data_IF_204900290549
#
_entry.id   IF_204900290549
#
_cell.length_a   1.000
_cell.length_b   1.000
_cell.length_c   1.000
_cell.angle_alpha   90.00
_cell.angle_beta   90.00
_cell.angle_gamma   90.00
#
_symmetry.space_group_name_H-M   'P 1'
#
loop_
_entity.id
_entity.type
_entity.pdbx_description
1 polymer ?
#
# COMPACT_ATOMS: atom_id res chain seq x y z
N UNK A 1 -10.07 -18.85 -10.12
CA UNK A 1 -9.41 -19.35 -10.74
C UNK A 1 -7.99 -19.33 -11.54
N UNK A 2 -7.39 -20.78 -11.21
CA UNK A 2 -5.95 -20.70 -11.82
C UNK A 2 -5.81 -21.44 -13.05
N UNK A 3 -4.88 -21.47 -14.01
CA UNK A 3 -5.27 -22.48 -15.38
C UNK A 3 -3.68 -22.33 -15.34
N UNK A 4 -2.94 -23.66 -15.74
CA UNK A 4 -1.58 -23.71 -16.63
C UNK A 4 -1.51 -24.01 -17.63
N UNK A 5 -0.46 -23.67 -18.33
CA UNK A 5 -0.69 -23.20 -19.61
C UNK A 5 1.02 -23.77 -20.26
N UNK A 6 1.25 -24.76 -20.45
CA UNK A 6 2.85 -25.12 -21.01
C UNK A 6 2.83 -25.30 -22.70
N UNK A 7 3.77 -24.41 -23.41
CA UNK A 7 3.76 -24.00 -24.03
C UNK A 7 5.66 -24.21 -24.86
N UNK A 8 5.91 -24.54 -26.00
CA UNK A 8 7.32 -24.39 -26.10
C UNK A 8 7.46 -23.20 -25.99
N UNK A 9 9.35 -22.84 -25.82
CA UNK A 9 9.73 -21.34 -25.90
C UNK A 9 9.99 -20.68 -27.19
N UNK A 10 9.99 -21.30 -28.08
CA UNK A 10 9.38 -20.79 -29.55
C UNK A 10 8.92 -20.09 -29.33
N UNK A 11 7.68 -20.26 -28.75
CA UNK A 11 6.57 -19.26 -29.25
C UNK A 11 6.69 -17.67 -28.70
N UNK A 12 7.29 -17.88 -27.31
CA UNK A 12 7.86 -16.58 -26.42
C UNK A 12 7.97 -15.41 -27.00
N UNK A 13 8.76 -15.62 -27.78
CA UNK A 13 8.82 -14.29 -29.15
C UNK A 13 7.80 -14.19 -29.56
N UNK A 14 6.76 -14.49 -29.99
CA UNK A 14 5.65 -14.04 -31.06
C UNK A 14 4.81 -13.78 -29.37
N UNK A 15 4.62 -14.10 -28.62
CA UNK A 15 3.51 -13.74 -27.82
C UNK A 15 4.22 -12.05 -26.78
N UNK A 16 5.75 -12.13 -27.09
CA UNK A 16 6.17 -10.35 -26.25
C UNK A 16 6.20 -9.35 -27.29
N UNK A 17 6.05 -9.74 -28.62
CA UNK A 17 5.99 -9.18 -29.53
C UNK A 17 4.42 -8.45 -29.88
N UNK A 18 3.59 -9.13 -29.56
CA UNK A 18 2.17 -9.30 -29.23
C UNK A 18 2.02 -8.34 -28.10
N UNK A 19 3.00 -8.58 -27.39
CA UNK A 19 2.35 -7.24 -26.30
C UNK A 19 1.10 -7.95 -25.03
N UNK A 20 1.13 -9.33 -25.20
CA UNK A 20 0.57 -10.18 -24.31
C UNK A 20 -1.29 -9.01 -24.96
N UNK A 21 -1.66 -8.92 -26.04
CA UNK A 21 -2.89 -8.15 -26.66
C UNK A 21 -4.15 -9.32 -25.93
N UNK A 22 -4.02 -10.32 -25.52
CA UNK A 22 -4.97 -10.97 -24.78
C UNK A 22 -6.06 -10.49 -23.12
N UNK A 23 -4.53 -9.12 -22.73
CA UNK A 23 -5.19 -8.57 -21.65
C UNK A 23 -6.28 -7.66 -22.48
N UNK A 24 -5.73 -6.94 -23.45
CA UNK A 24 -6.82 -6.27 -24.06
C UNK A 24 -8.07 -6.77 -24.54
N UNK A 25 -7.96 -7.99 -24.71
CA UNK A 25 -9.30 -8.87 -25.40
C UNK A 25 -10.28 -8.99 -24.40
N UNK A 26 -9.46 -9.22 -22.96
CA UNK A 26 -10.30 -9.82 -21.71
C UNK A 26 -10.70 -8.61 -21.16
N UNK A 27 -10.68 -6.94 -21.12
CA UNK A 27 -11.11 -6.09 -20.79
C UNK A 27 -11.95 -5.69 -21.32
N UNK A 28 -12.47 -6.38 -23.30
CA UNK A 28 -13.30 -5.93 -23.84
C UNK A 28 -14.78 -7.00 -23.38
N UNK A 29 -14.53 -8.03 -21.82
CA UNK A 29 -15.36 -8.83 -21.27
C UNK A 29 -15.74 -8.31 -20.23
N UNK A 30 -17.07 -7.45 -20.27
CA UNK A 30 -17.36 -6.66 -18.85
C UNK A 30 -18.67 -7.84 -18.58
N UNK A 31 -18.85 -7.42 -17.32
CA UNK A 31 -20.15 -8.23 -16.22
C UNK A 31 -21.40 -7.48 -16.38
N UNK A 32 -22.42 -7.64 -15.51
CA UNK A 32 -23.85 -6.77 -15.76
C UNK A 32 -23.70 -5.44 -15.28
N UNK A 33 -22.69 -5.27 -14.54
CA UNK A 33 -22.27 -3.97 -13.64
C UNK A 33 -21.47 -3.17 -14.79
N UNK A 34 -21.03 -3.71 -15.81
CA UNK A 34 -19.98 -2.43 -16.50
C UNK A 34 -18.12 -2.87 -16.00
N UNK A 35 -18.25 -3.91 -15.01
CA UNK A 35 -16.99 -4.01 -14.41
C UNK A 35 -16.13 -4.62 -15.70
N UNK A 36 -15.34 -4.11 -16.47
CA UNK A 36 -14.24 -5.48 -17.41
C UNK A 36 -13.91 -6.51 -16.67
N UNK A 37 -13.93 -7.64 -17.09
CA UNK A 37 -12.60 -8.62 -16.50
C UNK A 37 -11.57 -8.10 -16.53
N UNK A 38 -10.37 -8.94 -15.54
CA UNK A 38 -9.68 -8.54 -15.31
C UNK A 38 -8.58 -10.37 -15.65
N UNK A 39 -7.41 -10.35 -15.83
CA UNK A 39 -6.43 -11.57 -16.42
C UNK A 39 -5.19 -11.24 -15.87
N UNK A 40 -4.80 -11.53 -15.17
CA UNK A 40 -2.83 -11.61 -14.76
C UNK A 40 -2.17 -13.50 -14.99
N UNK A 41 -1.12 -12.79 -15.62
CA UNK A 41 -0.49 -13.96 -16.65
C UNK A 41 0.75 -13.68 -15.49
N UNK A 42 1.49 -14.93 -15.06
CA UNK A 42 3.32 -15.01 -14.69
C UNK A 42 3.75 -16.11 -15.54
N UNK A 43 4.88 -15.89 -16.64
CA UNK A 43 5.54 -16.70 -17.14
C UNK A 43 6.77 -17.03 -16.80
N UNK A 44 7.17 -18.22 -16.38
CA UNK A 44 8.60 -18.54 -16.35
C UNK A 44 9.45 -19.83 -17.35
N UNK A 45 10.26 -18.83 -17.55
CA UNK A 45 11.15 -19.72 -18.65
C UNK A 45 12.94 -19.74 -17.76
N UNK A 46 13.26 -20.40 -18.83
CA UNK A 46 15.08 -20.81 -18.78
C UNK A 46 15.45 -21.06 -17.19
N UNK A 47 14.79 -21.62 -16.74
CA UNK A 47 14.59 -22.67 -15.55
C UNK A 47 15.41 -24.07 -16.10
N UNK A 48 16.15 -24.60 -14.96
CA UNK A 48 16.82 -25.96 -15.49
C UNK A 48 15.91 -27.01 -15.57
N UNK A 49 14.91 -26.58 -14.25
CA UNK A 49 13.80 -27.76 -14.54
C UNK A 49 12.35 -26.93 -15.05
N UNK A 50 11.12 -27.89 -15.51
CA UNK A 50 9.82 -27.91 -15.83
C UNK A 50 9.24 -27.00 -13.94
N UNK A 51 9.74 -27.39 -13.16
CA UNK A 51 9.75 -27.41 -11.92
C UNK A 51 10.25 -25.96 -11.34
N UNK A 52 11.09 -25.83 -11.94
CA UNK A 52 11.46 -24.75 -11.29
C UNK A 52 11.26 -22.91 -12.85
N UNK A 53 10.55 -23.20 -13.80
CA UNK A 53 10.00 -22.94 -14.81
C UNK A 53 8.86 -22.35 -13.89
N UNK A 54 7.88 -23.66 -13.19
CA UNK A 54 6.83 -23.16 -12.94
C UNK A 54 6.55 -22.48 -11.31
N UNK A 55 8.00 -22.30 -10.85
CA UNK A 55 8.11 -21.60 -9.63
C UNK A 55 8.56 -20.12 -9.88
N UNK A 56 9.27 -20.00 -10.97
CA UNK A 56 9.66 -18.54 -11.53
C UNK A 56 7.93 -18.10 -12.06
N UNK A 57 6.61 -18.87 -13.10
CA UNK A 57 5.79 -18.85 -13.38
C UNK A 57 4.75 -17.88 -11.85
N UNK A 58 4.94 -18.98 -10.90
CA UNK A 58 3.98 -18.60 -9.52
C UNK A 58 4.38 -17.64 -9.30
N UNK A 59 5.24 -17.23 -9.17
CA UNK A 59 6.21 -15.86 -8.51
C UNK A 59 6.45 -14.72 -9.51
N UNK A 60 6.17 -14.58 -10.67
CA UNK A 60 5.29 -13.64 -11.52
C UNK A 60 4.11 -14.12 -11.38
N UNK A 61 3.36 -14.08 -10.93
CA UNK A 61 1.90 -14.01 -10.75
C UNK A 61 2.02 -13.46 -9.26
N UNK A 62 2.88 -13.86 -8.24
CA UNK A 62 2.85 -12.70 -7.24
C UNK A 62 3.45 -11.57 -7.17
N UNK A 63 4.33 -11.33 -8.16
CA UNK A 63 4.66 -10.06 -8.33
C UNK A 63 3.60 -8.92 -8.84
N UNK A 64 2.54 -9.67 -10.20
CA UNK A 64 2.12 -9.04 -10.85
C UNK A 64 0.53 -8.57 -9.95
N UNK A 65 0.25 -9.63 -9.11
CA UNK A 65 -1.15 -9.42 -8.43
C UNK A 65 -0.21 -7.97 -6.97
N UNK A 66 0.86 -8.38 -6.48
CA UNK A 66 1.70 -7.56 -5.70
C UNK A 66 1.56 -5.63 -6.37
N UNK A 67 1.38 -5.83 -7.39
CA UNK A 67 1.05 -4.30 -8.49
C UNK A 67 -0.07 -4.44 -9.15
N UNK A 68 -0.90 -4.82 -8.40
CA UNK A 68 -2.70 -4.86 -9.08
C UNK A 68 -3.11 -5.76 -9.64
N UNK A 69 -2.64 -6.74 -10.26
CA UNK A 69 -2.59 -7.42 -11.34
C UNK A 69 -2.67 -7.15 -12.52
N UNK A 70 -4.05 -7.63 -13.41
CA UNK A 70 -4.18 -7.23 -14.66
C UNK A 70 -2.57 -7.19 -15.86
N UNK A 71 -1.91 -7.83 -15.75
CA UNK A 71 -0.67 -7.56 -16.23
C UNK A 71 0.06 -8.91 -16.87
N UNK A 72 0.53 -9.03 -17.64
CA UNK A 72 1.76 -10.00 -17.80
C UNK A 72 2.85 -9.96 -17.10
N UNK A 73 4.09 -11.10 -16.35
CA UNK A 73 4.62 -10.74 -16.06
C UNK A 73 5.87 -11.99 -16.31
N UNK A 74 6.89 -11.70 -16.94
CA UNK A 74 7.76 -12.84 -17.29
C UNK A 74 9.09 -13.17 -16.72
N UNK A 75 9.44 -14.13 -15.24
CA UNK A 75 10.38 -14.16 -15.07
C UNK A 75 11.60 -15.37 -15.85
N UNK A 76 12.42 -14.86 -15.77
CA UNK A 76 14.02 -15.82 -16.24
C UNK A 76 14.43 -15.67 -14.80
N UNK A 77 15.87 -16.68 -15.19
CA UNK A 77 16.40 -16.75 -13.52
C UNK A 77 16.93 -15.93 -12.67
N UNK A 78 17.26 -14.16 -13.62
CA UNK A 78 17.81 -13.66 -13.15
C UNK A 78 16.16 -12.07 -12.78
N UNK A 79 15.74 -11.99 -14.09
CA UNK A 79 15.08 -10.55 -14.33
C UNK A 79 13.75 -11.10 -14.34
N UNK A 80 12.88 -9.68 -13.88
CA UNK A 80 11.40 -10.01 -14.33
C UNK A 80 11.33 -8.94 -15.16
N UNK A 81 10.80 -8.95 -16.44
CA UNK A 81 9.75 -8.59 -17.62
C UNK A 81 8.49 -8.05 -17.71
N UNK A 82 8.01 -7.15 -17.62
CA UNK A 82 6.43 -6.41 -17.32
C UNK A 82 5.89 -6.26 -18.39
N UNK A 83 4.78 -6.57 -19.04
CA UNK A 83 3.77 -6.50 -20.36
C UNK A 83 2.67 -6.37 -20.17
N UNK A 84 1.43 -4.98 -20.77
CA UNK A 84 0.67 -4.65 -20.79
C UNK A 84 0.31 -4.13 -19.28
N UNK A 85 -0.93 -3.81 -18.65
CA UNK A 85 -1.38 -2.93 -17.87
C UNK A 85 -1.11 -1.41 -18.02
N UNK A 86 -1.76 -0.64 -17.38
CA UNK A 86 -1.27 0.85 -17.69
C UNK A 86 -0.25 1.38 -17.18
N UNK A 87 0.88 0.74 -16.71
CA UNK A 87 1.85 1.34 -15.75
C UNK A 87 2.03 2.31 -16.55
N UNK A 88 2.45 2.85 -17.60
CA UNK A 88 2.91 3.73 -18.04
C UNK A 88 1.98 5.45 -17.59
N UNK A 89 0.66 5.32 -18.15
CA UNK A 89 -0.32 6.13 -17.39
C UNK A 89 -0.48 6.36 -16.53
N UNK A 90 -0.57 4.94 -15.77
CA UNK A 90 -0.67 4.96 -14.18
C UNK A 90 0.43 5.37 -13.25
N UNK A 91 1.59 5.22 -13.58
CA UNK A 91 3.21 6.30 -13.13
C UNK A 91 2.83 7.65 -13.22
N UNK A 92 2.48 8.08 -14.50
CA UNK A 92 2.25 9.28 -14.57
C UNK A 92 1.41 10.16 -13.87
N UNK A 93 0.02 9.28 -13.35
CA UNK A 93 -1.17 9.87 -12.79
C UNK A 93 -1.23 9.72 -11.45
N UNK A 94 -0.04 8.73 -11.15
CA UNK A 94 0.49 8.60 -9.65
C UNK A 94 1.30 9.90 -8.85
N UNK A 95 2.61 9.70 -9.72
CA UNK A 95 3.24 10.95 -9.64
C UNK A 95 2.76 12.61 -8.76
N UNK A 96 1.47 12.68 -10.10
CA UNK A 96 0.39 14.28 -9.97
C UNK A 96 0.00 13.96 -8.85
N UNK A 97 -0.73 13.00 -8.73
CA UNK A 97 -1.56 12.73 -7.43
C UNK A 97 -0.95 12.66 -6.28
N UNK A 98 0.19 12.02 -5.99
CA UNK A 98 0.84 11.88 -4.95
C UNK A 98 1.55 13.72 -4.71
N UNK A 99 1.88 14.31 -5.55
CA UNK A 99 2.17 15.59 -5.59
C UNK A 99 1.05 16.49 -5.13
N UNK A 100 -0.36 16.05 -5.38
CA UNK A 100 -1.68 16.77 -4.99
C UNK A 100 -1.82 16.37 -3.38
N UNK A 101 -1.90 15.34 -3.24
CA UNK A 101 -1.79 14.69 -2.20
C UNK A 101 -0.84 15.12 -1.15
N UNK A 102 0.29 15.05 -0.87
CA UNK A 102 1.28 15.55 -0.27
C UNK A 102 1.30 17.04 0.31
N UNK A 103 0.36 17.97 -0.64
CA UNK A 103 0.19 19.36 -0.55
C UNK A 103 -1.08 18.83 0.41
N UNK A 104 -1.98 18.68 -0.26
CA UNK A 104 -3.11 18.66 1.17
C UNK A 104 -2.50 17.74 2.26
N UNK A 105 -2.08 16.86 2.86
CA UNK A 105 -1.41 16.43 3.62
C UNK A 105 -0.93 17.37 4.61
N UNK A 106 -0.04 18.13 4.27
CA UNK A 106 0.96 19.51 4.75
C UNK A 106 0.23 20.03 5.07
N UNK A 107 -0.87 20.57 4.54
CA UNK A 107 -2.08 21.71 4.93
C UNK A 107 -2.58 21.06 5.83
N UNK A 108 -3.35 20.14 5.71
CA UNK A 108 -3.72 19.43 7.30
C UNK A 108 -3.05 19.58 8.45
N UNK A 109 -1.85 18.88 8.47
CA UNK A 109 -0.83 19.06 9.59
C UNK A 109 -0.41 20.60 10.01
N UNK A 110 0.13 20.71 9.08
CA UNK A 110 0.10 22.57 9.44
C UNK A 110 -1.02 23.33 9.97
N UNK A 111 -2.32 22.86 10.20
CA UNK A 111 -3.45 23.37 10.59
C UNK A 111 -3.81 22.39 11.88
N UNK A 112 -3.26 21.54 12.16
CA UNK A 112 -3.31 20.83 13.35
C UNK A 112 -2.48 21.23 14.31
N UNK A 113 -3.07 21.26 15.98
CA UNK A 113 -2.63 21.62 17.05
C UNK A 113 -1.22 20.29 17.54
N UNK A 114 -1.81 19.24 16.82
CA UNK A 114 -1.26 17.76 17.13
C UNK A 114 -1.51 16.47 16.37
N UNK A 115 -0.40 15.50 15.64
CA UNK A 115 -0.83 14.04 14.76
C UNK A 115 -0.39 13.30 15.08
N UNK A 116 -1.64 12.60 15.32
CA UNK A 116 -1.51 11.29 15.17
C UNK A 116 -1.89 9.75 14.77
N UNK A 117 -1.39 9.17 14.75
CA UNK A 117 -0.60 8.01 13.40
C UNK A 117 -0.93 6.71 14.26
N UNK A 118 -1.98 5.83 13.41
CA UNK A 118 -1.91 4.70 13.93
C UNK A 118 -2.13 3.97 12.47
N UNK A 119 -1.94 2.80 11.86
CA UNK A 119 -2.04 1.79 11.96
C UNK A 119 -3.12 0.70 11.74
N UNK A 120 -3.11 -0.42 11.51
CA UNK A 120 -4.15 -2.06 12.02
C UNK A 120 -3.10 -2.03 13.20
N UNK A 121 -4.54 -2.82 14.10
CA UNK A 121 -4.29 -3.88 15.10
C UNK A 121 -2.69 -5.06 14.41
N UNK A 122 -2.11 -5.11 15.58
CA UNK A 122 -1.14 -5.91 15.47
C UNK A 122 0.00 -5.43 14.24
N UNK A 123 0.29 -4.08 14.39
CA UNK A 123 1.36 -3.86 13.51
C UNK A 123 2.10 -4.25 12.65
N UNK A 124 2.34 -4.59 11.20
CA UNK A 124 3.82 -4.88 10.95
C UNK A 124 4.67 -3.90 10.53
N UNK A 125 5.75 -4.00 9.57
CA UNK A 125 6.72 -3.52 9.35
C UNK A 125 6.32 -2.38 8.25
N UNK A 126 5.28 -3.06 7.42
CA UNK A 126 4.55 -1.69 6.43
C UNK A 126 3.75 -0.08 7.07
N UNK A 127 3.00 -0.72 8.00
CA UNK A 127 2.40 -0.24 8.69
C UNK A 127 3.12 1.04 9.92
N UNK A 128 3.74 0.16 10.66
CA UNK A 128 5.54 1.05 11.47
C UNK A 128 6.09 1.39 10.27
N UNK A 129 6.67 1.16 9.08
CA UNK A 129 7.37 2.03 8.30
C UNK A 129 6.43 3.05 7.19
N UNK A 130 5.62 3.23 6.90
CA UNK A 130 4.71 4.02 7.22
C UNK A 130 4.21 5.12 8.00
N UNK A 131 4.02 4.97 9.17
CA UNK A 131 3.92 5.46 10.61
C UNK A 131 5.00 6.54 11.35
N UNK A 132 5.69 5.80 10.81
CA UNK A 132 7.42 6.76 11.19
C UNK A 132 7.61 7.82 9.44
N UNK A 133 7.37 7.71 8.89
CA UNK A 133 7.51 8.14 7.63
C UNK A 133 6.46 9.61 7.55
N UNK A 134 5.40 9.40 8.30
CA UNK A 134 4.08 10.13 8.16
C UNK A 134 4.85 10.86 9.64
N UNK A 135 5.09 10.90 10.65
CA UNK A 135 6.09 11.16 11.46
C UNK A 135 7.42 11.93 10.93
N UNK A 136 7.94 11.91 10.12
CA UNK A 136 9.23 12.28 9.47
C UNK A 136 8.83 13.80 8.84
N UNK A 137 7.64 13.40 8.12
CA UNK A 137 6.52 14.88 7.79
C UNK A 137 6.16 15.61 8.32
N UNK A 138 5.75 15.20 9.92
CA UNK A 138 5.20 16.05 10.68
C UNK A 138 6.08 17.19 11.25
N UNK A 139 7.26 16.58 11.69
CA UNK A 139 8.73 16.53 11.72
C UNK A 139 9.41 18.02 10.83
N UNK A 140 9.25 17.33 9.85
CA UNK A 140 9.99 18.51 8.82
C UNK A 140 8.98 19.79 8.81
N UNK A 141 7.65 19.57 9.19
CA UNK A 141 6.47 20.58 9.50
C UNK A 141 6.50 21.41 10.31
N UNK A 142 7.16 20.69 11.95
CA UNK A 142 7.51 21.12 13.00
C UNK A 142 6.30 20.87 13.86
N UNK A 143 5.12 20.26 13.15
CA UNK A 143 3.76 19.99 13.93
C UNK A 143 4.19 18.63 14.98
N UNK A 144 3.94 18.97 16.22
CA UNK A 144 4.19 17.47 17.45
C UNK A 144 3.08 15.73 16.65
N UNK A 145 4.34 15.02 16.58
CA UNK A 145 2.95 13.86 16.34
C UNK A 145 3.73 12.91 16.87
N UNK A 146 2.97 11.80 17.32
CA UNK A 146 2.81 10.70 18.25
C UNK A 146 2.54 8.85 17.23
N UNK A 147 2.86 8.20 17.47
CA UNK A 147 2.34 7.22 16.52
C UNK A 147 1.61 6.18 17.79
N UNK A 148 0.21 5.98 17.54
CA UNK A 148 -0.74 4.84 18.94
C UNK A 148 0.27 3.43 17.96
N UNK A 149 0.22 2.90 18.94
CA UNK A 149 0.56 0.94 18.83
C UNK A 149 0.84 0.45 20.05
N UNK A 150 0.25 -0.49 20.61
CA UNK A 150 0.59 -1.70 21.46
C UNK A 150 2.18 -2.34 21.44
N UNK A 151 2.80 -1.93 21.63
CA UNK A 151 4.40 -2.19 21.47
C UNK A 151 4.51 -3.86 22.10
N UNK A 152 3.35 -4.35 22.52
CA UNK A 152 3.11 -5.68 23.12
C UNK A 152 3.08 -6.72 22.15
N UNK A 153 1.70 -6.03 20.88
CA UNK A 153 0.79 -7.09 20.19
C UNK A 153 1.03 -6.56 18.78
N UNK A 154 2.43 -6.33 18.74
CA UNK A 154 2.66 -6.32 16.99
C UNK A 154 3.89 -7.20 16.42
N UNK A 155 3.44 -7.64 15.17
CA UNK A 155 4.52 -8.14 14.39
C UNK A 155 5.52 -7.67 13.78
N UNK A 156 6.13 -6.07 13.69
CA UNK A 156 7.28 -5.49 13.57
C UNK A 156 7.95 -5.43 14.85
N UNK A 157 8.04 -5.91 15.99
CA UNK A 157 8.60 -5.87 16.96
C UNK A 157 10.56 -5.14 16.77
N UNK A 158 11.00 -6.56 15.98
CA UNK A 158 12.54 -6.19 15.69
C UNK A 158 12.51 -4.60 15.42
N UNK A 159 11.80 -3.87 15.03
CA UNK A 159 11.84 -2.81 13.89
C UNK A 159 11.99 -1.38 14.88
N UNK A 160 10.63 -1.98 15.90
CA UNK A 160 10.19 -0.82 16.91
C UNK A 160 11.43 -0.78 18.07
N UNK A 161 12.08 -2.05 18.46
CA UNK A 161 13.20 -2.11 19.58
C UNK A 161 14.11 -1.00 18.81
N UNK A 162 14.14 -1.22 17.77
CA UNK A 162 15.36 -0.43 16.81
C UNK A 162 14.75 1.15 16.96
N UNK A 163 13.72 1.83 16.80
CA UNK A 163 13.11 3.39 17.07
C UNK A 163 12.81 3.80 18.53
N UNK A 164 12.77 2.32 19.49
CA UNK A 164 12.73 2.57 20.78
C UNK A 164 14.45 2.67 21.64
N UNK A 165 15.41 2.35 20.91
CA UNK A 165 16.70 2.28 21.01
C UNK A 165 17.47 3.93 20.80
N UNK A 166 16.71 4.96 19.65
CA UNK A 166 16.94 6.01 19.57
C UNK A 166 16.49 7.15 19.89
N UNK A 167 16.95 7.98 21.00
CA UNK A 167 16.95 9.26 21.56
C UNK A 167 15.22 10.16 21.00
N UNK A 168 15.61 10.01 19.48
CA UNK A 168 14.76 11.03 18.52
C UNK A 168 13.34 10.38 18.58
N UNK A 169 13.09 9.24 18.83
CA UNK A 169 12.02 8.94 19.24
C UNK A 169 11.18 8.44 20.60
N UNK A 170 11.99 9.12 21.69
CA UNK A 170 11.39 8.85 23.17
C UNK A 170 10.31 9.68 22.77
N UNK A 171 8.95 8.88 23.92
CA UNK A 171 8.19 9.37 23.89
C UNK A 171 7.46 9.83 22.62
N UNK A 172 7.19 9.09 21.49
CA UNK A 172 7.11 9.20 20.26
C UNK A 172 5.83 8.33 20.33
N UNK A 173 5.95 7.17 20.55
CA UNK A 173 5.34 5.86 21.10
C UNK A 173 4.13 5.62 21.79
N UNK A 174 2.67 5.92 21.82
CA UNK A 174 1.75 6.02 22.74
C UNK A 174 0.43 4.98 22.68
N UNK A 175 -0.12 4.80 23.85
CA UNK A 175 -1.32 3.64 23.76
C UNK A 175 -2.01 4.71 23.33
N UNK A 176 -3.67 3.54 22.54
CA UNK A 176 -5.05 4.94 22.37
C UNK A 176 -5.63 5.49 23.58
N UNK A 177 -5.39 5.05 24.50
CA UNK A 177 -5.71 5.60 25.48
C UNK A 177 -5.27 6.64 26.14
N UNK A 178 -4.04 6.90 26.05
CA UNK A 178 -2.73 7.69 26.48
C UNK A 178 -3.88 9.71 24.96
N UNK A 179 -3.34 8.67 23.96
CA UNK A 179 -3.88 9.72 22.71
C UNK A 179 -5.13 9.93 23.04
N UNK A 180 -6.36 9.42 23.68
CA UNK A 180 -7.47 9.95 23.87
C UNK A 180 -7.44 10.92 24.76
N UNK A 181 -6.32 11.02 25.82
CA UNK A 181 -6.33 12.23 26.88
C UNK A 181 -5.50 13.14 26.98
N UNK A 182 -4.97 13.31 25.62
CA UNK A 182 -3.72 14.37 25.22
C UNK A 182 -4.57 15.50 23.97
N UNK A 183 -5.81 14.18 23.09
CA UNK A 183 -5.67 14.74 21.77
C UNK A 183 -7.08 16.22 22.35
N UNK A 184 -6.98 16.89 21.05
CA UNK A 184 -8.08 17.78 21.22
C UNK A 184 -9.12 18.01 19.79
N UNK A 185 -9.50 18.85 19.73
CA UNK A 185 -10.69 19.37 18.70
C UNK A 185 -9.44 19.37 17.30
N UNK A 186 -8.60 20.05 17.30
CA UNK A 186 -7.98 20.51 16.15
C UNK A 186 -6.62 19.15 15.72
N UNK A 187 -6.66 18.03 16.92
CA UNK A 187 -5.69 17.32 16.38
C UNK A 187 -6.33 16.55 15.05
N UNK A 188 -5.33 16.22 14.47
CA UNK A 188 -5.02 15.40 13.08
C UNK A 188 -4.40 13.95 12.90
N UNK A 189 -5.96 12.91 13.06
CA UNK A 189 -5.21 11.38 12.85
C UNK A 189 -5.16 11.32 11.68
N UNK A 190 -4.01 10.15 11.27
CA UNK A 190 -3.79 9.72 10.01
C UNK A 190 -3.40 8.51 10.49
N UNK A 191 -4.53 7.23 9.64
CA UNK A 191 -4.68 6.09 9.60
C UNK A 191 -3.59 5.88 8.40
N UNK A 192 -2.18 4.51 8.57
CA UNK A 192 -1.97 4.39 7.45
C UNK A 192 -1.90 2.76 7.65
N UNK A 193 -1.84 2.22 6.32
CA UNK A 193 -2.09 0.90 6.04
C UNK A 193 -3.08 0.02 6.16
N UNK A 194 -4.30 0.74 6.56
CA UNK A 194 -5.80 0.00 6.37
C UNK A 194 -6.71 0.81 6.42
N UNK A 195 -7.52 0.68 5.59
CA UNK A 195 -9.23 1.51 5.68
C UNK A 195 -10.42 1.13 6.46
N UNK A 196 -9.95 0.05 7.25
CA UNK A 196 -11.15 -0.30 7.73
C UNK A 196 -11.26 -0.24 9.04
N UNK A 197 -12.51 0.43 9.63
CA UNK A 197 -12.57 1.27 11.25
C UNK A 197 -12.41 -0.38 12.18
N UNK A 198 -12.71 -1.38 12.00
CA UNK A 198 -12.98 -2.71 12.32
C UNK A 198 -11.30 -3.29 12.76
N UNK A 199 -9.96 -2.73 12.29
CA UNK A 199 -9.25 -3.44 12.17
C UNK A 199 -7.89 -2.12 12.53
N UNK A 200 -8.39 -0.73 12.80
CA UNK A 200 -7.39 0.43 13.24
C UNK A 200 -6.79 0.07 14.57
N UNK A 201 -5.46 0.19 15.13
CA UNK A 201 -5.28 0.17 16.48
C UNK A 201 -5.90 0.56 17.28
N UNK A 202 -6.58 1.55 17.50
CA UNK A 202 -7.80 2.29 18.41
C UNK A 202 -9.02 2.91 17.74
N UNK A 203 -10.21 1.86 17.83
CA UNK A 203 -11.37 1.92 17.24
C UNK A 203 -12.18 3.31 17.78
N UNK A 204 -11.55 3.49 19.38
CA UNK A 204 -12.25 4.34 20.34
C UNK A 204 -11.94 5.68 20.11
N UNK A 205 -10.60 5.78 19.41
CA UNK A 205 -9.86 6.78 18.96
C UNK A 205 -10.06 7.36 17.26
N UNK A 206 -9.99 6.14 16.68
CA UNK A 206 -11.16 6.77 16.02
C UNK A 206 -11.84 7.41 15.57
N UNK A 207 -13.15 7.12 16.54
CA UNK A 207 -14.45 7.21 16.49
C UNK A 207 -14.62 8.71 17.68
N UNK A 208 -13.52 9.32 18.48
CA UNK A 208 -13.34 10.52 18.82
C UNK A 208 -12.80 11.70 17.81
N UNK A 209 -12.28 11.23 16.92
CA UNK A 209 -11.36 12.30 15.93
C UNK A 209 -12.62 12.65 14.95
N UNK A 210 -12.32 14.06 14.09
CA UNK A 210 -13.23 14.53 13.47
C UNK A 210 -12.55 14.95 12.28
N UNK A 211 -11.17 14.96 12.50
CA UNK A 211 -10.23 15.06 11.64
C UNK A 211 -9.41 13.66 11.13
N UNK A 212 -9.44 13.32 10.16
CA UNK A 212 -9.10 11.98 9.82
C UNK A 212 -8.61 12.09 8.43
N UNK A 213 -7.48 11.42 8.16
CA UNK A 213 -6.78 11.19 6.67
C UNK A 213 -6.15 9.76 6.58
N UNK A 214 -6.50 9.05 5.49
CA UNK A 214 -6.10 7.74 5.41
C UNK A 214 -5.19 7.41 3.98
N UNK A 215 -4.11 6.99 4.64
CA UNK A 215 -2.98 6.51 3.57
C UNK A 215 -3.10 4.64 3.29
N UNK A 216 -3.45 4.36 2.07
CA UNK A 216 -3.41 2.92 2.37
C UNK A 216 -3.38 2.38 1.00
N UNK A 217 -3.21 0.90 0.48
CA UNK A 217 -2.94 0.18 -0.46
C UNK A 217 -3.59 -0.47 -0.64
N UNK A 218 -4.45 -1.44 0.51
CA UNK A 218 -5.62 -2.39 0.29
C UNK A 218 -6.48 -1.92 -0.45
N UNK A 219 -6.65 -3.52 -1.11
CA UNK A 219 -8.67 -3.00 -1.68
C UNK A 219 -9.58 -2.47 -0.88
N UNK A 220 -10.29 -1.54 -1.24
CA UNK A 220 -10.89 -0.71 -0.46
C UNK A 220 -12.30 -2.17 0.01
N UNK A 221 -12.39 -2.23 1.96
CA UNK A 221 -13.56 -2.86 1.93
C UNK A 221 -14.57 -2.49 1.79
N UNK A 222 -15.73 -3.33 2.15
CA UNK A 222 -17.53 -2.61 2.43
C UNK A 222 -17.63 -1.93 3.14
N UNK A 223 -16.97 -2.21 3.97
CA UNK A 223 -17.12 -1.35 5.15
C UNK A 223 -15.43 -0.31 5.51
N UNK A 224 -15.34 1.15 5.09
CA UNK A 224 -14.25 1.58 5.19
C UNK A 224 -14.58 2.92 5.53
N UNK A 225 -13.48 3.68 6.24
CA UNK A 225 -13.26 5.02 6.86
C UNK A 225 -13.88 5.98 5.61
N UNK A 226 -15.74 6.62 5.69
CA UNK A 226 -15.94 7.19 4.76
C UNK A 226 -15.32 8.72 5.02
N UNK A 227 -16.08 9.34 5.64
CA UNK A 227 -15.83 11.07 5.90
C UNK A 227 -13.93 11.12 6.42
N UNK A 228 -12.58 10.74 6.00
CA UNK A 228 -12.11 11.14 6.00
C UNK A 228 -11.68 12.44 4.93
N UNK A 229 -11.02 13.42 5.38
CA UNK A 229 -10.50 14.51 4.92
C UNK A 229 -9.90 14.14 3.88
N UNK A 230 -8.97 13.51 4.17
CA UNK A 230 -7.89 12.74 2.91
C UNK A 230 -8.16 11.68 2.52
N UNK A 231 -8.00 11.08 1.53
CA UNK A 231 -8.13 10.07 1.43
C UNK A 231 -6.98 9.36 0.39
N UNK A 232 -5.65 9.21 0.32
CA UNK A 232 -4.98 8.92 -0.20
C UNK A 232 -4.73 6.92 -0.14
N UNK A 233 -5.52 6.87 -1.10
CA UNK A 233 -5.70 5.27 -1.79
C UNK A 233 -5.38 4.61 -2.86
N UNK A 234 -4.42 3.87 -3.07
CA UNK A 234 -3.91 2.85 -4.19
C UNK A 234 -3.62 2.05 -4.15
N UNK A 235 -4.55 0.74 -4.88
CA UNK A 235 -4.07 -0.66 -4.33
C UNK A 235 -3.19 -0.67 -5.20
N UNK A 236 -2.60 -0.27 -5.99
CA UNK A 236 -1.38 -0.37 -7.06
C UNK A 236 0.03 -0.31 -6.71
N UNK A 237 -0.06 0.30 -5.33
CA UNK A 237 1.23 0.90 -4.62
C UNK A 237 1.62 -0.65 -3.84
N UNK A 238 2.76 -1.19 -3.80
CA UNK A 238 3.30 -2.33 -3.15
C UNK A 238 3.46 -2.38 -1.39
N UNK A 239 3.08 -1.45 -0.91
CA UNK A 239 3.25 -0.83 0.25
C UNK A 239 2.27 0.78 0.73
N UNK A 240 1.91 0.72 2.08
CA UNK A 240 1.83 2.08 2.57
C UNK A 240 3.11 3.30 2.72
N UNK A 241 4.03 2.21 2.93
CA UNK A 241 5.80 2.69 3.25
C UNK A 241 5.73 3.44 1.93
N UNK A 242 5.54 2.61 1.07
CA UNK A 242 6.09 3.49 -0.77
C UNK A 242 5.26 4.49 -0.82
N UNK A 243 3.86 4.12 -0.67
CA UNK A 243 3.05 6.03 -0.67
C UNK A 243 3.72 6.86 0.29
N UNK A 244 3.82 6.90 1.39
CA UNK A 244 4.28 7.64 2.39
C UNK A 244 5.44 8.51 1.77
N UNK A 245 6.58 7.78 1.17
CA UNK A 245 7.92 7.56 1.07
C UNK A 245 7.96 8.68 -0.29
N UNK A 246 6.42 8.78 -1.33
CA UNK A 246 6.20 9.44 -2.23
C UNK A 246 5.78 10.55 -2.14
N UNK A 247 5.08 10.85 -0.67
CA UNK A 247 4.81 12.46 -0.05
C UNK A 247 5.85 13.28 0.91
N UNK A 248 7.07 12.58 1.20
CA UNK A 248 8.15 13.04 1.78
C UNK A 248 9.31 13.93 0.68
#
# INVERSE_FOLDING_TARGET
NRYLYLFEQRELPRIIEDKFSILDAIHSITNDFGTPATLTIGVGKDGQTLQENYDFASLSVEMSLSRGGDQAVIKDRYNFAFYGGRAQEAERRTKVKSRVMAGSLSELISQSSSVYIMGHKSADIDAVGAAVGVMAICRKLGCPAQILIDLEQNSAKPLLEKFLSLPEYDGCFVTGQEALSSADEDSLLVVVDTNRPDQVESRAFLDACTRVAVIDHHRRAADYIEDALLNFHEPYASSAAELVTELV
#
